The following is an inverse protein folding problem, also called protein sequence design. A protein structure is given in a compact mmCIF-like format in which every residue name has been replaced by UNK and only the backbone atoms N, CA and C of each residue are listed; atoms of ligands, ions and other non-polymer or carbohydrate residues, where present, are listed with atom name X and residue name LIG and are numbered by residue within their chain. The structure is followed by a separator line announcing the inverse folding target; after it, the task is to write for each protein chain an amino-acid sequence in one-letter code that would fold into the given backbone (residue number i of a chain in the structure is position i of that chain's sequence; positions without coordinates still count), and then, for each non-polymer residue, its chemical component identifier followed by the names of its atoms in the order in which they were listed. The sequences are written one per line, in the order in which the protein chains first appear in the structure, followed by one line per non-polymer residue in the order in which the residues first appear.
data_IF_712237833381
#
_entry.id   IF_712237833381
#
_cell.length_a   1.000
_cell.length_b   1.000
_cell.length_c   1.000
_cell.angle_alpha   90.00
_cell.angle_beta   90.00
_cell.angle_gamma   90.00
#
_symmetry.space_group_name_H-M   'P 1'
#
loop_
_entity.id
_entity.type
_entity.pdbx_description
1 polymer ?
#
# COMPACT_ATOMS: atom_id res chain seq x y z
N UNK A 1 -8.21 -20.07 -53.48
CA UNK A 1 -9.13 -19.19 -52.18
C UNK A 1 -9.07 -20.00 -50.76
N UNK A 2 -8.80 -21.19 -51.19
CA UNK A 2 -8.80 -21.88 -50.13
C UNK A 2 -7.95 -21.95 -48.97
N UNK A 3 -6.09 -21.66 -50.16
CA UNK A 3 -4.81 -21.72 -49.70
C UNK A 3 -4.73 -20.35 -48.69
N UNK A 4 -5.05 -19.21 -49.31
CA UNK A 4 -5.35 -17.82 -48.41
C UNK A 4 -5.92 -18.11 -47.22
N UNK A 5 -6.93 -18.66 -47.28
CA UNK A 5 -7.88 -18.99 -45.68
C UNK A 5 -6.86 -19.33 -44.56
N UNK A 6 -6.09 -20.85 -45.08
CA UNK A 6 -5.68 -21.50 -44.51
C UNK A 6 -4.56 -20.60 -43.36
N UNK A 7 -3.87 -19.19 -44.23
CA UNK A 7 -2.59 -18.20 -43.93
C UNK A 7 -3.17 -17.86 -43.13
N UNK A 8 -4.20 -17.06 -43.05
CA UNK A 8 -4.81 -16.04 -42.17
C UNK A 8 -5.23 -17.17 -40.68
N UNK A 9 -5.44 -18.44 -40.99
CA UNK A 9 -5.66 -19.12 -39.70
C UNK A 9 -4.65 -19.45 -39.17
N UNK A 10 -3.21 -19.56 -39.55
CA UNK A 10 -2.23 -19.66 -38.74
C UNK A 10 -1.36 -18.57 -38.11
N UNK A 11 -1.52 -17.32 -38.63
CA UNK A 11 -1.31 -15.86 -38.42
C UNK A 11 -2.45 -15.99 -36.92
N UNK A 12 -3.46 -16.36 -36.69
CA UNK A 12 -4.18 -15.95 -35.63
C UNK A 12 -3.75 -17.17 -34.14
N UNK A 13 -3.45 -18.34 -34.70
CA UNK A 13 -2.54 -18.97 -33.98
C UNK A 13 -1.24 -18.82 -33.45
N UNK A 14 -0.83 -17.63 -33.98
CA UNK A 14 0.75 -17.14 -34.11
C UNK A 14 0.76 -16.15 -32.98
N UNK A 15 -0.56 -15.65 -32.93
CA UNK A 15 -0.46 -14.49 -31.72
C UNK A 15 -0.60 -14.83 -30.55
N UNK A 16 0.78 -15.58 -30.30
CA UNK A 16 0.75 -15.94 -28.74
C UNK A 16 0.83 -14.75 -27.85
N UNK A 17 -0.21 -14.66 -26.80
CA UNK A 17 -0.66 -14.41 -25.84
C UNK A 17 1.19 -13.88 -25.21
N UNK A 18 1.46 -12.99 -25.61
CA UNK A 18 2.55 -12.08 -24.70
C UNK A 18 2.43 -11.85 -23.33
N UNK A 19 2.43 -13.00 -22.62
CA UNK A 19 1.83 -12.80 -21.05
C UNK A 19 2.86 -11.99 -20.03
N UNK A 20 2.20 -10.83 -19.97
CA UNK A 20 3.12 -9.73 -18.68
C UNK A 20 4.01 -10.00 -18.33
N UNK A 21 5.41 -10.43 -18.73
CA UNK A 21 6.53 -10.38 -18.32
C UNK A 21 6.57 -10.03 -16.29
N UNK A 22 6.70 -10.55 -15.41
CA UNK A 22 6.71 -10.63 -14.35
C UNK A 22 8.16 -10.80 -13.50
N UNK A 23 8.75 -9.93 -12.76
CA UNK A 23 9.98 -10.44 -12.73
C UNK A 23 9.70 -10.23 -10.94
N UNK A 24 10.57 -11.21 -10.12
CA UNK A 24 10.12 -11.84 -9.11
C UNK A 24 11.66 -11.44 -8.07
N UNK A 25 11.67 -10.44 -6.93
CA UNK A 25 12.72 -10.47 -6.34
C UNK A 25 12.64 -11.32 -5.27
N UNK A 26 14.21 -11.47 -3.90
CA UNK A 26 13.77 -12.07 -3.05
C UNK A 26 14.33 -10.91 -2.29
N UNK A 27 14.78 -10.85 -0.84
CA UNK A 27 14.45 -9.98 0.47
C UNK A 27 15.71 -8.98 0.40
N UNK A 28 16.78 -9.43 -0.48
CA UNK A 28 17.93 -9.07 -0.44
C UNK A 28 17.90 -8.07 -2.34
N UNK A 29 16.65 -8.27 -2.87
CA UNK A 29 16.41 -7.58 -3.94
C UNK A 29 16.84 -8.37 -5.76
N UNK A 30 17.55 -9.36 -5.34
CA UNK A 30 18.47 -10.67 -5.84
C UNK A 30 16.50 -11.08 -6.76
N UNK A 31 16.71 -11.52 -8.75
CA UNK A 31 15.99 -11.80 -9.20
C UNK A 31 15.95 -13.18 -9.18
N UNK A 32 14.56 -14.05 -8.58
CA UNK A 32 13.81 -15.49 -8.13
C UNK A 32 13.13 -15.77 -9.19
N UNK A 33 12.82 -17.29 -8.98
CA UNK A 33 12.22 -17.66 -10.04
C UNK A 33 10.30 -17.25 -8.94
N UNK A 34 9.31 -17.34 -10.07
CA UNK A 34 8.16 -16.99 -9.40
C UNK A 34 7.57 -17.88 -8.56
N UNK A 35 8.32 -19.68 -8.78
CA UNK A 35 8.31 -20.72 -7.79
C UNK A 35 8.80 -20.35 -7.07
N UNK A 36 10.18 -19.92 -6.63
CA UNK A 36 11.15 -19.86 -5.64
C UNK A 36 9.95 -18.33 -4.74
N UNK A 37 9.64 -17.55 -5.67
CA UNK A 37 8.83 -16.43 -4.64
C UNK A 37 7.53 -17.14 -3.80
N UNK A 38 6.83 -17.99 -4.41
CA UNK A 38 5.50 -18.22 -3.72
C UNK A 38 6.14 -19.77 -2.92
N UNK A 39 7.23 -19.85 -2.93
CA UNK A 39 7.69 -21.25 -1.54
C UNK A 39 7.54 -19.83 -0.25
N UNK A 40 8.36 -18.88 -0.43
CA UNK A 40 9.19 -18.21 0.94
C UNK A 40 7.63 -17.26 0.54
N UNK A 41 6.45 -16.69 0.16
CA UNK A 41 5.40 -15.90 0.32
C UNK A 41 4.06 -16.81 1.20
N UNK A 42 4.24 -18.14 1.11
CA UNK A 42 3.24 -18.78 1.32
C UNK A 42 3.70 -19.31 3.22
N UNK A 43 5.50 -19.41 3.45
CA UNK A 43 6.02 -19.83 4.69
C UNK A 43 5.55 -18.27 5.16
N UNK A 44 4.64 -18.69 6.59
CA UNK A 44 4.38 -17.82 7.69
C UNK A 44 5.19 -17.83 8.53
N UNK A 45 6.62 -18.75 8.74
CA UNK A 45 7.47 -18.29 9.96
C UNK A 45 8.54 -17.39 9.78
N UNK A 46 8.47 -17.27 7.88
CA UNK A 46 9.33 -16.51 8.02
C UNK A 46 9.43 -14.90 8.22
N UNK A 47 8.40 -14.60 8.24
CA UNK A 47 7.44 -13.13 8.92
C UNK A 47 8.01 -12.41 7.63
N UNK A 48 7.68 -12.45 6.75
CA UNK A 48 7.52 -11.56 5.53
C UNK A 48 6.63 -11.59 4.75
N UNK A 49 7.11 -9.80 4.44
CA UNK A 49 5.49 -9.24 3.50
C UNK A 49 6.00 -9.22 2.08
N UNK A 50 4.54 -9.41 0.93
CA UNK A 50 5.33 -9.08 -0.55
C UNK A 50 4.45 -7.68 -1.00
N UNK A 51 5.81 -6.91 -1.45
CA UNK A 51 5.17 -6.09 -2.65
C UNK A 51 4.80 -6.27 -4.07
N UNK A 52 3.97 -5.75 -4.56
CA UNK A 52 3.73 -5.49 -5.72
C UNK A 52 3.53 -4.17 -6.84
N UNK A 53 4.27 -3.91 -7.61
CA UNK A 53 4.19 -2.61 -8.18
C UNK A 53 4.72 -2.54 -9.59
N UNK A 54 4.37 -1.74 -10.50
CA UNK A 54 4.53 -1.31 -12.02
C UNK A 54 5.89 -0.51 -12.04
N UNK A 55 6.76 -1.14 -12.76
CA UNK A 55 7.82 0.10 -13.03
C UNK A 55 7.35 0.54 -14.63
N UNK A 56 8.34 1.88 -14.39
CA UNK A 56 8.43 2.56 -15.38
C UNK A 56 8.29 2.20 -16.96
N UNK A 57 9.01 0.98 -17.24
CA UNK A 57 9.03 0.54 -18.16
C UNK A 57 7.70 -0.58 -18.47
N UNK A 58 6.24 -0.35 -17.64
CA UNK A 58 5.28 -1.52 -17.52
C UNK A 58 5.44 -2.81 -17.17
N UNK A 59 6.90 -3.41 -16.86
CA UNK A 59 6.71 -4.63 -16.51
C UNK A 59 6.48 -4.62 -14.67
N UNK A 60 6.05 -5.72 -14.23
CA UNK A 60 5.23 -5.90 -13.43
C UNK A 60 6.22 -6.79 -12.26
N UNK A 61 6.72 -5.97 -10.84
CA UNK A 61 7.35 -6.48 -9.91
C UNK A 61 6.98 -7.02 -8.55
N UNK A 62 7.35 -8.20 -8.50
CA UNK A 62 7.26 -8.74 -6.98
C UNK A 62 8.18 -8.78 -5.95
N UNK A 63 8.35 -8.10 -4.80
CA UNK A 63 9.54 -7.73 -3.95
C UNK A 63 9.40 -8.47 -3.05
N UNK A 64 10.05 -9.33 -1.70
CA UNK A 64 10.03 -9.61 -0.73
C UNK A 64 10.46 -9.20 0.36
N UNK A 65 9.75 -8.18 1.17
CA UNK A 65 10.58 -7.24 2.73
C UNK A 65 9.77 -7.94 3.85
N UNK A 66 10.80 -7.60 4.99
CA UNK A 66 10.54 -8.19 6.13
C UNK A 66 9.36 -7.23 6.33
N UNK A 67 8.37 -8.44 7.08
CA UNK A 67 6.97 -7.91 8.03
C UNK A 67 7.24 -6.84 8.46
N UNK A 68 8.25 -6.58 9.38
CA UNK A 68 8.04 -5.48 10.68
C UNK A 68 9.72 -5.02 10.64
N UNK A 69 9.48 -3.59 10.88
CA UNK A 69 10.67 -2.72 10.96
C UNK A 69 10.53 -2.39 12.43
N UNK A 70 11.63 -2.30 12.92
CA UNK A 70 11.49 -1.48 14.07
C UNK A 70 12.65 0.02 14.53
N UNK A 71 12.80 0.48 14.97
CA UNK A 71 13.78 1.87 14.61
C UNK A 71 13.36 2.89 16.37
N UNK A 72 13.90 3.89 16.69
CA UNK A 72 14.32 4.95 18.07
C UNK A 72 13.58 6.29 17.45
N UNK A 73 12.31 6.58 17.82
CA UNK A 73 11.97 7.65 16.94
C UNK A 73 11.13 8.55 17.85
N UNK A 74 11.67 10.11 17.79
CA UNK A 74 10.62 11.06 19.12
C UNK A 74 9.52 11.13 18.44
N UNK A 75 8.53 10.28 19.66
CA UNK A 75 7.38 10.96 19.39
C UNK A 75 7.35 12.24 19.32
N UNK A 76 7.45 13.52 20.20
CA UNK A 76 6.85 13.86 19.97
C UNK A 76 7.48 15.12 18.98
N UNK A 77 8.43 15.19 17.92
CA UNK A 77 8.13 15.38 16.61
C UNK A 77 7.44 14.60 15.61
N UNK A 78 7.01 13.49 15.79
CA UNK A 78 6.33 12.07 14.91
C UNK A 78 4.86 13.26 15.04
N UNK A 79 4.30 13.64 16.79
CA UNK A 79 2.77 13.86 16.66
C UNK A 79 2.96 15.42 16.22
N UNK A 80 3.95 16.37 16.15
CA UNK A 80 4.01 17.64 15.87
C UNK A 80 3.86 17.76 14.24
N UNK A 81 4.71 16.81 13.54
CA UNK A 81 4.22 16.24 11.78
C UNK A 81 3.11 16.15 11.25
N UNK A 82 2.25 14.96 12.76
CA UNK A 82 0.78 14.45 12.25
C UNK A 82 -0.04 15.62 12.80
N UNK A 83 -0.13 16.56 13.24
CA UNK A 83 -1.09 17.67 14.22
C UNK A 83 -0.76 18.46 12.69
N UNK A 84 0.34 18.76 12.16
CA UNK A 84 0.30 19.54 10.94
C UNK A 84 -0.59 19.36 9.75
N UNK A 85 -0.43 17.53 9.32
CA UNK A 85 -0.98 17.26 8.56
C UNK A 85 -2.45 17.36 8.63
N UNK A 86 -3.01 16.48 9.72
CA UNK A 86 -4.57 16.66 10.08
C UNK A 86 -5.01 18.20 10.93
N UNK A 87 -4.32 18.79 10.51
CA UNK A 87 -4.55 20.45 11.30
C UNK A 87 -5.46 20.62 12.61
N UNK A 88 -5.03 19.98 13.54
CA UNK A 88 -5.75 19.71 14.86
C UNK A 88 -4.56 18.88 15.61
N UNK A 89 -5.13 19.18 17.45
CA UNK A 89 -3.81 18.56 18.23
C UNK A 89 -4.41 17.44 18.81
N UNK A 90 -3.53 16.23 19.23
CA UNK A 90 -3.68 15.09 19.62
C UNK A 90 -3.50 14.81 20.59
N UNK A 91 -4.24 14.20 21.43
CA UNK A 91 -3.75 14.23 22.96
C UNK A 91 -2.32 13.71 23.15
N UNK A 92 -1.70 14.09 24.44
CA UNK A 92 -0.32 13.92 24.94
C UNK A 92 -0.11 12.53 25.32
N UNK A 93 -0.96 11.98 25.38
CA UNK A 93 -0.76 10.59 25.98
C UNK A 93 -1.07 9.56 25.30
N UNK A 94 -1.99 9.84 24.22
CA UNK A 94 -2.27 8.82 23.08
C UNK A 94 -1.05 8.00 22.11
N UNK A 95 -1.26 6.66 21.87
CA UNK A 95 -0.89 5.92 21.30
C UNK A 95 -0.81 6.18 20.00
N UNK A 96 -0.02 6.17 18.99
CA UNK A 96 -0.51 6.55 17.33
C UNK A 96 -0.23 5.46 16.67
N UNK A 97 -1.74 5.31 16.23
CA UNK A 97 -1.49 3.88 15.25
C UNK A 97 -1.92 4.75 13.93
N UNK A 98 -1.07 4.69 12.90
CA UNK A 98 -0.87 4.94 11.67
C UNK A 98 -0.91 4.21 10.65
N UNK A 99 -2.28 3.70 10.08
CA UNK A 99 -2.20 2.87 8.62
C UNK A 99 -1.26 4.08 7.70
N UNK A 100 -0.88 3.45 6.62
CA UNK A 100 -0.45 4.22 5.59
C UNK A 100 -0.40 3.26 4.46
N UNK A 101 -0.97 3.53 2.97
CA UNK A 101 -1.55 3.49 1.91
C UNK A 101 -0.56 3.75 0.77
N UNK A 102 0.61 2.75 0.16
CA UNK A 102 1.68 3.18 -0.72
C UNK A 102 0.53 3.70 -1.99
N UNK A 103 1.71 4.79 -2.98
CA UNK A 103 1.40 4.92 -4.14
C UNK A 103 1.70 3.01 -4.93
N UNK A 104 0.70 2.73 -5.72
CA UNK A 104 0.79 2.09 -7.05
C UNK A 104 0.39 0.62 -6.43
N UNK A 105 0.05 0.68 -5.21
CA UNK A 105 0.03 -0.56 -4.59
C UNK A 105 -1.34 -1.81 -5.22
N UNK A 106 -0.80 -2.65 -5.63
CA UNK A 106 -1.43 -3.48 -6.79
C UNK A 106 -2.24 -4.08 -6.08
N UNK A 107 -2.09 -4.43 -4.51
CA UNK A 107 -2.93 -5.28 -4.00
C UNK A 107 -4.36 -6.21 -4.38
N UNK A 108 -5.48 -5.19 -5.01
CA UNK A 108 -6.30 -5.26 -5.93
C UNK A 108 -6.39 -4.84 -7.36
N UNK A 109 -6.74 -5.84 -8.41
CA UNK A 109 -7.07 -5.43 -9.74
C UNK A 109 -7.62 -3.95 -9.40
N UNK A 110 -8.66 -3.53 -8.92
CA UNK A 110 -9.49 -2.45 -8.95
C UNK A 110 -9.12 -0.97 -7.89
N UNK A 111 -7.35 -1.21 -7.34
CA UNK A 111 -7.15 0.16 -6.80
C UNK A 111 -6.09 0.59 -7.74
N UNK A 112 -6.64 1.73 -8.08
CA UNK A 112 -5.92 3.01 -8.39
C UNK A 112 -5.24 4.05 -7.38
N UNK A 113 -4.25 5.07 -8.03
CA UNK A 113 -4.40 6.26 -7.05
C UNK A 113 -5.30 6.97 -6.78
N UNK A 114 -6.41 7.15 -7.21
CA UNK A 114 -7.91 8.10 -7.19
C UNK A 114 -8.71 7.15 -5.86
N UNK A 115 -8.94 7.35 -4.78
CA UNK A 115 -9.46 6.97 -3.52
C UNK A 115 -10.93 7.96 -4.10
N UNK A 116 -11.88 7.55 -4.47
CA UNK A 116 -13.61 7.90 -4.59
C UNK A 116 -14.19 8.34 -3.37
N UNK A 117 -14.92 8.54 -3.07
CA UNK A 117 -15.87 8.98 -1.75
C UNK A 117 -16.65 7.71 -1.56
N UNK A 118 -17.17 6.91 -2.25
CA UNK A 118 -17.54 5.55 -2.26
C UNK A 118 -17.11 4.35 -1.20
N UNK A 119 -15.61 4.61 -1.96
CA UNK A 119 -14.30 3.68 -1.68
C UNK A 119 -13.79 4.15 0.10
N UNK A 120 -13.94 5.16 0.11
CA UNK A 120 -13.42 6.20 1.54
C UNK A 120 -14.26 5.95 2.21
N UNK A 121 -16.04 5.49 2.25
CA UNK A 121 -16.81 5.48 2.88
C UNK A 121 -17.11 4.47 3.39
N UNK A 122 -16.93 3.01 2.41
CA UNK A 122 -16.83 1.83 2.56
C UNK A 122 -15.86 1.17 3.93
N UNK A 123 -14.57 2.44 3.29
CA UNK A 123 -13.63 2.07 4.33
C UNK A 123 -14.29 2.28 6.02
N UNK A 124 -14.84 3.82 5.86
CA UNK A 124 -15.32 4.44 7.16
C UNK A 124 -16.19 3.22 8.07
N UNK A 125 -17.06 2.59 6.87
CA UNK A 125 -17.85 1.86 7.21
C UNK A 125 -17.38 0.68 8.28
N UNK A 126 -16.31 -0.21 6.95
CA UNK A 126 -15.69 -1.00 7.71
C UNK A 126 -14.78 -1.10 9.28
N UNK A 127 -14.20 0.22 9.14
CA UNK A 127 -13.90 0.53 10.53
C UNK A 127 -14.33 1.13 11.50
N UNK A 128 -15.72 1.92 11.38
CA UNK A 128 -16.78 2.07 12.05
C UNK A 128 -17.09 1.59 13.42
N UNK A 129 -16.81 0.18 13.66
CA UNK A 129 -17.08 -0.81 14.80
C UNK A 129 -15.26 -0.79 15.90
N UNK A 130 -14.61 -0.28 14.92
CA UNK A 130 -13.12 -0.34 15.78
C UNK A 130 -12.74 1.15 16.40
N UNK A 131 -12.98 2.28 15.70
CA UNK A 131 -12.42 3.08 16.34
C UNK A 131 -13.06 3.63 17.62
N UNK A 132 -13.90 3.41 18.16
CA UNK A 132 -14.56 3.53 19.79
C UNK A 132 -13.36 2.94 20.17
N UNK A 133 -13.27 1.26 20.52
CA UNK A 133 -12.54 1.06 20.91
C UNK A 133 -11.03 1.45 21.05
N UNK A 134 -10.25 2.04 19.86
CA UNK A 134 -9.19 2.31 19.72
C UNK A 134 -9.25 3.83 20.47
N UNK A 135 -10.09 4.72 20.81
CA UNK A 135 -10.46 5.74 21.45
C UNK A 135 -10.82 5.54 22.97
N UNK A 136 -11.08 4.55 23.18
CA UNK A 136 -11.28 3.56 25.09
C UNK A 136 -9.78 3.29 25.65
N UNK A 137 -8.48 3.23 24.46
CA UNK A 137 -7.74 2.55 24.81
C UNK A 137 -6.52 3.92 24.48
N UNK A 138 -7.09 5.46 24.64
CA UNK A 138 -6.37 6.43 24.22
C UNK A 138 -5.13 6.07 23.28
N UNK A 139 -6.13 5.78 22.05
CA UNK A 139 -5.12 5.63 20.63
C UNK A 139 -5.92 6.06 19.66
N UNK A 140 -5.25 7.28 19.14
CA UNK A 140 -5.21 8.19 17.93
C UNK A 140 -5.11 7.40 16.93
N UNK A 141 -6.38 6.67 16.12
CA UNK A 141 -5.87 6.21 14.11
C UNK A 141 -5.87 7.57 13.22
N UNK A 142 -4.93 7.44 12.43
CA UNK A 142 -4.89 7.94 11.23
C UNK A 142 -4.22 7.32 10.17
N UNK A 143 -5.04 7.52 8.98
CA UNK A 143 -4.25 6.86 7.61
C UNK A 143 -3.98 8.08 7.18
N UNK A 144 -2.69 7.50 6.54
CA UNK A 144 -2.10 8.25 5.95
C UNK A 144 -2.07 7.66 4.23
N UNK A 145 -1.91 8.82 3.34
CA UNK A 145 -1.99 8.51 1.93
C UNK A 145 -0.68 8.98 1.36
N UNK A 146 0.49 8.06 0.46
CA UNK A 146 1.26 8.43 -0.28
C UNK A 146 1.17 9.70 -0.89
N UNK A 147 2.07 10.78 -0.89
CA UNK A 147 1.99 11.80 -2.06
C UNK A 147 1.59 11.39 -3.26
N UNK A 148 0.60 11.70 -4.16
CA UNK A 148 0.18 11.70 -5.32
C UNK A 148 -0.98 10.50 -5.46
N UNK A 149 -1.28 10.39 -4.43
CA UNK A 149 -2.84 9.64 -4.22
C UNK A 149 -3.65 10.53 -4.30
N UNK A 150 -4.78 10.86 -5.10
CA UNK A 150 -6.03 11.39 -5.11
C UNK A 150 -6.94 11.11 -3.89
N UNK A 151 -7.43 11.72 -3.16
CA UNK A 151 -8.35 11.58 -2.02
C UNK A 151 -9.50 12.35 -2.39
N UNK A 152 -10.75 11.90 -2.22
CA UNK A 152 -12.29 12.43 -2.35
C UNK A 152 -12.88 12.72 -0.88
N UNK A 153 -11.82 12.66 0.14
CA UNK A 153 -12.75 13.12 1.88
C UNK A 153 -13.30 14.46 1.91
N UNK A 154 -13.57 14.81 2.93
CA UNK A 154 -13.60 15.82 3.97
C UNK A 154 -12.58 16.24 5.21
N UNK A 155 -11.59 16.58 4.42
CA UNK A 155 -10.20 16.90 5.49
C UNK A 155 -10.28 17.67 6.57
N UNK A 156 -11.37 18.75 6.40
CA UNK A 156 -12.03 19.97 7.27
C UNK A 156 -12.96 19.30 7.93
N UNK A 157 -13.41 17.99 8.36
CA UNK A 157 -14.39 17.40 8.96
C UNK A 157 -13.61 16.82 10.14
N UNK A 158 -13.73 17.18 11.64
CA UNK A 158 -13.40 16.78 12.34
C UNK A 158 -13.28 15.34 12.64
N UNK A 159 -14.00 14.26 12.49
CA UNK A 159 -14.55 13.11 12.14
C UNK A 159 -13.51 12.43 11.14
N UNK A 160 -12.63 13.05 10.44
CA UNK A 160 -12.14 12.79 9.45
C UNK A 160 -10.45 12.16 9.80
N UNK A 161 -9.86 11.06 9.41
CA UNK A 161 -8.71 10.40 9.76
C UNK A 161 -7.93 9.85 8.23
N UNK A 162 -8.64 10.09 7.19
CA UNK A 162 -7.67 10.15 6.18
C UNK A 162 -7.34 11.22 5.32
N UNK A 163 -6.04 11.45 5.50
CA UNK A 163 -4.69 12.17 4.97
C UNK A 163 -3.75 12.29 4.10
N UNK A 164 -3.44 13.36 3.34
CA UNK A 164 -2.04 12.45 2.46
C UNK A 164 -0.83 13.14 3.10
N UNK A 165 0.14 12.36 3.46
CA UNK A 165 1.49 12.58 3.81
C UNK A 165 2.21 13.68 2.58
N UNK A 166 1.93 14.83 2.90
CA UNK A 166 2.24 15.79 2.15
C UNK A 166 4.39 16.07 2.52
N UNK A 167 4.97 15.90 1.24
CA UNK A 167 6.43 15.94 1.02
C UNK A 167 6.79 14.35 1.47
N UNK A 168 6.08 13.33 1.68
CA UNK A 168 6.12 12.19 1.93
C UNK A 168 7.14 11.86 3.41
N UNK A 169 6.91 13.22 4.30
CA UNK A 169 7.57 12.62 5.77
C UNK A 169 7.46 11.14 6.49
N UNK A 170 6.65 10.94 6.60
CA UNK A 170 6.41 9.32 7.33
C UNK A 170 6.92 8.64 6.46
N UNK A 171 6.39 8.55 4.99
CA UNK A 171 7.21 7.46 4.09
C UNK A 171 8.65 7.39 4.02
N UNK A 172 9.52 8.52 4.43
CA UNK A 172 10.89 8.70 4.52
C UNK A 172 11.45 8.25 5.69
N UNK A 173 10.63 8.78 7.10
CA UNK A 173 11.18 8.42 8.20
C UNK A 173 10.98 6.81 8.39
N UNK A 174 9.81 5.92 8.47
CA UNK A 174 9.65 5.32 8.99
C UNK A 174 8.57 3.73 8.16
N UNK A 175 7.63 4.25 6.97
CA UNK A 175 6.95 3.40 5.99
C UNK A 175 8.00 3.51 5.34
N UNK A 176 9.39 2.96 5.00
CA UNK A 176 10.65 3.08 4.03
C UNK A 176 10.11 1.64 3.29
N UNK A 177 9.99 0.79 3.97
CA UNK A 177 9.63 -0.72 3.05
C UNK A 177 8.30 -0.87 2.78
N UNK A 178 7.82 -1.02 1.31
CA UNK A 178 6.13 -1.12 1.35
C UNK A 178 5.54 -2.74 1.00
N UNK A 179 4.62 -2.83 1.64
CA UNK A 179 3.96 -4.00 2.00
C UNK A 179 2.48 -3.58 0.75
N UNK A 180 1.59 -4.84 0.69
CA UNK A 180 0.74 -4.81 0.22
C UNK A 180 -0.47 -4.64 0.82
N UNK A 181 -1.92 -3.86 0.42
CA UNK A 181 -2.19 -3.40 1.56
C UNK A 181 -2.50 -1.89 2.50
N UNK A 182 -1.47 -1.79 2.38
CA UNK A 182 -0.42 -0.80 3.45
C UNK A 182 0.45 -1.41 4.56
N UNK A 183 0.65 -0.47 5.12
CA UNK A 183 1.57 -0.69 6.45
C UNK A 183 0.83 -0.11 7.53
N UNK A 184 1.27 -0.87 8.68
CA UNK A 184 0.63 -0.08 10.15
C UNK A 184 2.17 0.46 11.13
N UNK A 185 2.28 1.06 11.75
CA UNK A 185 3.14 1.84 12.40
C UNK A 185 2.51 2.53 13.85
N UNK A 186 3.53 1.60 14.98
CA UNK A 186 2.58 2.47 16.37
C UNK A 186 3.40 2.90 16.92
N UNK A 187 3.37 4.00 18.08
CA UNK A 187 4.51 5.13 18.02
C UNK A 187 4.13 5.24 19.74
#
# INVERSE_FOLDING_TARGET
MKTCFSFILILFILQTSIAQENIYHDQNGQEITSEAFNKIRQNKDLLLSSWQYVAKNGIKHHAINDRFQQGVFNYNEIKTQLETVINRKIPTNDILLIKYYYKDDLYAPQWDNKWTRSELHRLKDYRKPLLPKLKENNITYIALFEEGIILKNKPDNENEYFFTDQGNYFRKQFFTMPALCGSYANI
#
